data_IF_437960747506
#
_entry.id   IF_437960747506
#
_cell.length_a   1.000
_cell.length_b   1.000
_cell.length_c   1.000
_cell.angle_alpha   90.00
_cell.angle_beta   90.00
_cell.angle_gamma   90.00
#
_symmetry.space_group_name_H-M   'P 1'
#
loop_
_entity.id
_entity.type
_entity.pdbx_description
1 polymer ?
#
# COMPACT_ATOMS: atom_id res chain seq x y z
N UNK A 1 -21.87 24.12 -4.95
CA UNK A 1 -22.12 23.26 -3.70
C UNK A 1 -21.81 21.81 -4.47
N UNK A 2 -21.54 20.90 -5.72
CA UNK A 2 -21.56 19.74 -6.12
C UNK A 2 -20.02 18.94 -5.64
N UNK A 3 -19.00 19.79 -6.08
CA UNK A 3 -17.50 18.96 -5.82
C UNK A 3 -17.52 18.19 -4.43
N UNK A 4 -18.00 19.29 -3.60
CA UNK A 4 -17.42 18.89 -2.12
C UNK A 4 -17.80 17.27 -1.50
N UNK A 5 -19.16 16.64 -1.97
CA UNK A 5 -19.55 15.63 -1.66
C UNK A 5 -18.77 14.46 -3.03
N UNK A 6 -18.27 14.34 -3.90
CA UNK A 6 -17.17 14.13 -4.44
C UNK A 6 -15.69 12.99 -4.16
N UNK A 7 -15.25 14.51 -3.50
CA UNK A 7 -14.30 14.50 -2.99
C UNK A 7 -14.27 13.55 -1.43
N UNK A 8 -15.14 13.97 -0.84
CA UNK A 8 -15.45 13.24 0.55
C UNK A 8 -15.56 12.05 0.04
N UNK A 9 -16.22 11.91 -0.86
CA UNK A 9 -16.35 10.28 -1.43
C UNK A 9 -14.85 9.22 -1.51
N UNK A 10 -14.34 10.23 -2.40
CA UNK A 10 -12.85 9.59 -2.86
C UNK A 10 -12.10 9.75 -1.79
N UNK A 11 -12.05 10.28 -0.93
CA UNK A 11 -11.19 10.29 0.73
C UNK A 11 -11.32 9.06 1.35
N UNK A 12 -12.85 8.81 1.46
CA UNK A 12 -13.06 7.46 2.24
C UNK A 12 -13.08 6.42 1.81
N UNK A 13 -13.14 6.00 0.31
CA UNK A 13 -12.61 5.31 -0.49
C UNK A 13 -11.20 4.92 -0.54
N UNK A 14 -10.23 5.59 -0.56
CA UNK A 14 -8.78 5.96 -0.20
C UNK A 14 -8.84 5.19 1.03
N UNK A 15 -9.01 5.61 2.27
CA UNK A 15 -9.06 5.34 3.58
C UNK A 15 -9.23 4.11 3.98
N UNK A 16 -10.37 3.60 3.46
CA UNK A 16 -10.91 1.78 3.13
C UNK A 16 -10.06 1.42 2.43
N UNK A 17 -9.38 1.35 1.34
CA UNK A 17 -8.45 0.21 0.35
C UNK A 17 -6.95 0.39 1.42
N UNK A 18 -6.28 1.99 1.75
CA UNK A 18 -5.59 1.80 2.69
C UNK A 18 -5.24 0.84 4.14
N UNK A 19 -6.81 0.95 4.49
CA UNK A 19 -6.78 -0.19 5.91
C UNK A 19 -7.12 -1.66 5.34
N UNK A 20 -7.80 -1.87 4.38
CA UNK A 20 -7.70 -2.98 3.28
C UNK A 20 -5.96 -3.54 3.26
N UNK A 21 -5.45 -2.77 2.70
CA UNK A 21 -3.75 -3.30 2.59
C UNK A 21 -2.72 -3.39 4.01
N UNK A 22 -2.81 -2.40 4.53
CA UNK A 22 -2.76 -2.30 5.84
C UNK A 22 -2.92 -3.76 6.92
N UNK A 23 -3.90 -4.33 6.51
CA UNK A 23 -4.37 -5.57 7.56
C UNK A 23 -3.82 -6.53 6.51
N UNK A 24 -3.77 -6.07 5.42
CA UNK A 24 -3.26 -7.42 4.60
C UNK A 24 -1.95 -7.73 4.88
N UNK A 25 -0.69 -6.69 4.57
CA UNK A 25 0.42 -6.65 4.85
C UNK A 25 0.87 -7.34 6.31
N UNK A 26 -0.13 -6.91 7.16
CA UNK A 26 -0.15 -7.75 8.37
C UNK A 26 -0.19 -8.80 8.47
N UNK A 27 -1.54 -9.43 8.11
CA UNK A 27 -1.09 -10.68 7.32
C UNK A 27 -0.41 -11.34 6.77
N UNK A 28 0.29 -10.91 5.67
CA UNK A 28 1.17 -11.53 5.16
C UNK A 28 2.43 -12.08 5.79
N UNK A 29 3.31 -10.49 6.28
CA UNK A 29 4.37 -10.80 7.07
C UNK A 29 4.29 -11.75 8.05
N UNK A 30 3.45 -11.98 9.38
CA UNK A 30 3.28 -13.34 9.76
C UNK A 30 2.88 -14.32 9.23
N UNK A 31 2.43 -14.60 7.99
CA UNK A 31 2.59 -15.74 7.37
C UNK A 31 4.05 -16.25 6.86
N UNK A 32 4.71 -15.12 6.50
CA UNK A 32 6.39 -15.41 5.81
C UNK A 32 7.37 -16.17 7.24
N UNK A 33 6.84 -14.68 8.32
CA UNK A 33 7.37 -15.43 9.36
C UNK A 33 7.00 -16.84 9.97
N UNK A 34 6.05 -17.52 9.87
CA UNK A 34 5.72 -18.52 10.25
C UNK A 34 6.23 -19.62 9.27
N UNK A 35 6.28 -19.36 8.47
CA UNK A 35 6.76 -20.19 7.36
C UNK A 35 8.89 -20.16 7.16
N UNK A 36 8.98 -18.94 7.48
CA UNK A 36 10.26 -19.05 7.82
C UNK A 36 10.90 -19.67 8.95
N UNK A 37 10.53 -20.10 10.27
CA UNK A 37 10.33 -20.44 11.15
C UNK A 37 9.96 -22.15 10.67
N UNK A 38 9.54 -22.46 10.12
CA UNK A 38 9.24 -24.00 9.49
C UNK A 38 10.38 -24.62 8.22
N UNK A 39 11.30 -23.73 7.67
CA UNK A 39 12.34 -23.69 6.62
C UNK A 39 11.51 -23.36 5.25
N UNK A 40 10.74 -23.52 5.50
CA UNK A 40 9.46 -23.09 4.19
C UNK A 40 10.56 -21.98 3.00
N UNK A 41 10.55 -22.18 1.92
CA UNK A 41 10.33 -20.81 0.83
C UNK A 41 9.62 -20.27 0.71
N UNK A 42 9.77 -19.12 1.06
CA UNK A 42 9.19 -17.99 0.89
C UNK A 42 8.99 -16.72 -0.06
N UNK A 43 9.74 -17.00 -1.01
CA UNK A 43 10.53 -15.92 -1.90
C UNK A 43 9.26 -15.56 -2.89
N UNK A 44 8.52 -16.39 -3.23
CA UNK A 44 7.06 -16.09 -3.90
C UNK A 44 6.53 -15.17 -2.84
N UNK A 45 5.93 -15.49 -1.74
CA UNK A 45 5.48 -14.87 -0.90
C UNK A 45 5.88 -13.57 -0.62
N UNK A 46 7.09 -13.34 -0.16
CA UNK A 46 7.71 -11.96 0.10
C UNK A 46 7.74 -11.36 -1.40
N UNK A 47 7.56 -11.56 -2.71
CA UNK A 47 7.54 -10.57 -3.86
C UNK A 47 6.38 -10.23 -4.03
N UNK A 48 5.27 -11.30 -3.17
CA UNK A 48 3.54 -10.76 -3.57
C UNK A 48 3.89 -9.82 -2.02
N UNK A 49 3.68 -9.90 -0.87
CA UNK A 49 3.87 -8.73 0.30
C UNK A 49 4.64 -7.10 -0.12
N UNK A 50 5.71 -7.87 -1.03
CA UNK A 50 6.62 -6.50 -1.33
C UNK A 50 5.61 -5.74 -2.70
N UNK A 51 4.56 -6.18 -3.75
CA UNK A 51 3.88 -5.78 -4.45
C UNK A 51 2.73 -5.20 -3.74
N UNK A 52 2.21 -5.75 -2.73
CA UNK A 52 1.18 -5.24 -1.59
C UNK A 52 1.78 -3.70 -0.90
N UNK A 53 3.05 -3.83 -0.62
CA UNK A 53 3.65 -2.78 0.24
C UNK A 53 3.36 -1.67 -0.93
N UNK A 54 4.30 -1.80 -1.71
CA UNK A 54 4.15 -0.55 -3.19
C UNK A 54 3.23 -0.21 -3.21
N UNK A 55 1.65 -0.81 -3.49
CA UNK A 55 0.29 -0.48 -3.59
C UNK A 55 -0.07 0.10 -2.81
N UNK A 56 0.02 0.25 -1.30
CA UNK A 56 0.11 0.79 0.02
C UNK A 56 0.62 2.05 -0.11
N UNK A 57 1.96 2.18 -0.01
CA UNK A 57 2.80 2.94 -0.14
C UNK A 57 2.30 4.29 -1.23
N UNK A 58 2.00 3.69 -2.70
CA UNK A 58 1.41 4.47 -4.02
C UNK A 58 0.01 5.36 -3.27
N UNK A 59 -1.00 4.54 -2.59
CA UNK A 59 -1.97 4.96 -2.33
C UNK A 59 -1.83 5.95 -0.83
N UNK A 60 -0.90 6.08 -0.25
CA UNK A 60 -0.66 6.59 0.67
C UNK A 60 0.17 8.05 0.26
N UNK A 61 1.22 7.44 -0.73
CA UNK A 61 2.09 8.74 -1.11
C UNK A 61 1.48 9.64 -2.15
N UNK A 62 -0.14 8.88 -2.47
CA UNK A 62 -0.70 10.18 -4.01
C UNK A 62 -1.25 11.74 -3.91
N UNK A 63 -0.34 12.23 -2.78
CA UNK A 63 0.17 13.67 -2.26
C UNK A 63 1.67 14.01 -2.42
N UNK A 64 2.38 12.80 -3.02
CA UNK A 64 3.91 13.30 -2.44
C UNK A 64 5.14 13.01 -3.71
N UNK A 65 4.78 12.86 -5.14
CA UNK A 65 5.43 12.48 -6.16
C UNK A 65 5.25 13.51 -7.59
N UNK A 66 4.88 14.93 -7.03
CA UNK A 66 5.31 16.05 -8.10
C UNK A 66 6.64 16.59 -7.93
N UNK A 67 7.11 16.44 -6.49
CA UNK A 67 8.57 17.52 -6.26
C UNK A 67 10.15 16.66 -6.88
N UNK A 68 9.92 16.27 -7.82
CA UNK A 68 11.42 15.82 -8.69
C UNK A 68 11.34 16.42 -10.19
N UNK A 69 10.60 17.02 -10.55
CA UNK A 69 10.42 17.87 -12.36
C UNK A 69 11.17 19.29 -12.11
N UNK A 70 11.20 19.95 -11.15
CA UNK A 70 11.27 21.43 -10.95
C UNK A 70 12.72 21.61 -10.62
N UNK A 71 13.79 20.60 -10.29
CA UNK A 71 15.28 20.59 -10.49
C UNK A 71 16.15 20.44 -11.45
N UNK A 72 15.78 21.24 -12.98
CA UNK A 72 17.16 21.00 -14.01
C UNK A 72 16.51 21.83 -14.87
N UNK A 73 16.54 23.36 -14.32
CA UNK A 73 16.87 24.49 -14.78
C UNK A 73 17.99 24.35 -16.04
#
# INVERSE_FOLDING_TARGET
MREDRRQSSQVRERDTDLAFLAHRLDDGEARIQAALLRGEDVAAWENFWLRLLHQYESLHDGAGIDEQASIAA
#
